data_IF_995374683134
#
_entry.id   IF_995374683134
#
_cell.length_a   1.000
_cell.length_b   1.000
_cell.length_c   1.000
_cell.angle_alpha   90.00
_cell.angle_beta   90.00
_cell.angle_gamma   90.00
#
_symmetry.space_group_name_H-M   'P 1'
#
loop_
_entity.id
_entity.type
_entity.pdbx_description
1 polymer ?
#
# COMPACT_ATOMS: atom_id res chain seq x y z
N UNK A 1 -3.41 -14.14 -3.42
CA UNK A 1 -3.45 -12.66 -3.66
C UNK A 1 -5.39 -12.91 -3.69
N UNK A 2 -6.25 -11.99 -3.07
CA UNK A 2 -7.52 -11.60 -2.61
C UNK A 2 -7.78 -10.42 -3.69
N UNK A 3 -8.97 -10.01 -4.01
CA UNK A 3 -9.68 -8.83 -4.39
C UNK A 3 -9.50 -8.15 -2.68
N UNK A 4 -9.24 -7.83 -1.82
CA UNK A 4 -9.13 -7.26 -0.63
C UNK A 4 -7.13 -6.83 -0.85
N UNK A 5 -6.22 -7.54 -1.55
CA UNK A 5 -5.20 -6.91 -1.54
C UNK A 5 -5.10 -5.82 -2.89
N UNK A 6 -6.11 -6.32 -3.81
CA UNK A 6 -6.05 -5.27 -5.04
C UNK A 6 -6.58 -4.03 -4.40
N UNK A 7 -7.92 -3.80 -4.24
CA UNK A 7 -8.17 -2.47 -3.36
C UNK A 7 -7.22 -1.88 -2.01
N UNK A 8 -6.71 -2.81 -1.85
CA UNK A 8 -6.12 -2.26 -0.15
C UNK A 8 -4.61 -1.70 -1.02
N UNK A 9 -4.37 -2.25 -2.45
CA UNK A 9 -3.15 -1.40 -2.63
C UNK A 9 -3.22 -0.15 -3.66
N UNK A 10 -4.71 -0.64 -4.50
CA UNK A 10 -5.11 0.72 -5.01
C UNK A 10 -5.41 1.86 -4.10
N UNK A 11 -6.16 1.63 -3.03
CA UNK A 11 -6.41 2.82 -2.20
C UNK A 11 -4.86 3.68 -1.56
N UNK A 12 -3.73 2.73 -1.30
CA UNK A 12 -2.54 3.41 -0.90
C UNK A 12 -1.79 3.91 -2.34
N UNK A 13 -2.00 3.29 -3.68
CA UNK A 13 -1.69 4.32 -4.65
C UNK A 13 -2.38 5.81 -4.83
N UNK A 14 -3.79 5.70 -4.57
CA UNK A 14 -4.51 6.78 -4.79
C UNK A 14 -3.68 8.25 -3.79
N UNK A 15 -3.46 7.37 -2.20
CA UNK A 15 -3.14 8.48 -1.53
C UNK A 15 -1.61 8.99 -1.23
N UNK A 16 -0.95 8.24 -2.12
CA UNK A 16 0.56 8.00 -2.63
C UNK A 16 1.12 7.55 -1.14
N UNK A 17 0.44 7.51 -0.04
CA UNK A 17 0.91 7.09 1.45
C UNK A 17 -0.12 6.64 2.39
N UNK A 18 -0.20 5.51 2.75
CA UNK A 18 -1.17 5.40 3.83
C UNK A 18 -0.37 4.63 5.13
N UNK A 19 -0.66 5.33 6.93
CA UNK A 19 -0.27 4.55 7.98
C UNK A 19 -0.93 3.16 7.59
N UNK A 20 -0.40 2.09 8.68
CA UNK A 20 -0.48 1.04 9.05
C UNK A 20 -1.62 0.86 10.12
N UNK A 21 -2.02 2.29 11.09
CA UNK A 21 -3.60 1.85 11.50
C UNK A 21 -4.96 2.32 10.55
N UNK A 22 -4.60 3.26 9.82
CA UNK A 22 -5.31 3.86 8.64
C UNK A 22 -5.61 2.66 7.31
N UNK A 23 -4.57 1.53 7.44
CA UNK A 23 -4.25 0.07 6.36
C UNK A 23 -4.99 -0.57 7.05
N UNK A 24 -5.41 -1.06 8.76
CA UNK A 24 -6.30 -1.81 9.38
C UNK A 24 -7.59 -1.59 9.46
N UNK A 25 -8.03 -0.29 9.23
CA UNK A 25 -9.28 0.36 8.97
C UNK A 25 -9.71 -0.22 8.25
N UNK A 26 -9.28 0.17 6.52
CA UNK A 26 -9.24 0.45 5.36
C UNK A 26 -9.68 -1.70 5.08
N UNK A 27 -8.82 -2.27 5.43
CA UNK A 27 -8.73 -3.47 5.29
C UNK A 27 -9.52 -4.67 6.14
N UNK A 28 -9.96 -3.85 7.46
CA UNK A 28 -11.29 -3.87 7.76
C UNK A 28 -12.73 -4.27 7.37
N UNK A 29 -13.33 -3.35 6.49
CA UNK A 29 -14.32 -3.14 5.38
C UNK A 29 -14.24 -4.32 4.76
N UNK A 30 -13.08 -4.56 3.86
CA UNK A 30 -13.26 -5.65 3.26
C UNK A 30 -13.23 -6.97 3.62
N UNK A 31 -14.60 -7.27 4.21
CA UNK A 31 -14.85 -8.24 4.15
C UNK A 31 -15.07 -8.95 3.13
N UNK A 32 -14.70 -10.70 3.74
CA UNK A 32 -14.53 -11.50 2.59
C UNK A 32 -16.00 -12.44 2.71
N UNK A 33 -16.28 -12.59 2.04
CA UNK A 33 -17.85 -13.38 2.18
C UNK A 33 -18.12 -14.86 2.82
N UNK A 34 -16.77 -15.46 2.96
CA UNK A 34 -16.46 -16.86 3.68
C UNK A 34 -15.84 -16.70 5.03
N UNK A 35 -15.72 -15.53 5.19
CA UNK A 35 -15.04 -14.91 6.60
C UNK A 35 -15.91 -13.83 7.31
N UNK A 36 -17.04 -13.72 6.99
CA UNK A 36 -17.64 -12.13 7.64
C UNK A 36 -16.60 -11.98 9.16
N UNK A 37 -16.54 -10.73 9.11
CA UNK A 37 -16.08 -10.18 10.63
C UNK A 37 -17.89 -10.07 11.47
N UNK A 38 -17.92 -10.44 12.21
CA UNK A 38 -19.37 -10.29 13.46
C UNK A 38 -19.02 -8.68 13.85
N UNK A 39 -19.54 -7.91 13.59
CA UNK A 39 -19.51 -6.73 14.75
C UNK A 39 -18.28 -5.57 14.21
N UNK A 40 -17.96 -5.16 13.77
CA UNK A 40 -17.36 -4.15 13.86
C UNK A 40 -16.30 -4.17 14.30
N UNK A 41 -14.98 -5.14 14.44
CA UNK A 41 -14.09 -5.39 14.54
C UNK A 41 -13.39 -5.53 13.62
N UNK A 42 -12.33 -4.95 14.33
CA UNK A 42 -10.98 -4.49 13.09
C UNK A 42 -9.46 -6.06 13.28
N UNK A 43 -9.41 -6.12 11.72
CA UNK A 43 -8.38 -6.97 11.92
C UNK A 43 -7.66 -6.81 12.97
N UNK A 44 -6.67 -7.71 13.58
CA UNK A 44 -5.56 -7.78 14.78
C UNK A 44 -4.26 -7.22 13.99
N UNK A 45 -3.91 -6.09 14.06
CA UNK A 45 -2.44 -5.53 13.74
C UNK A 45 -1.54 -6.58 13.53
N UNK A 46 -1.37 -7.63 13.84
CA UNK A 46 -0.57 -8.56 13.33
C UNK A 46 -0.80 -9.36 12.15
N UNK A 47 -2.25 -9.52 11.82
CA UNK A 47 -2.35 -10.09 10.70
C UNK A 47 -2.48 -8.81 10.06
N UNK A 48 -2.27 -7.28 9.99
CA UNK A 48 -2.50 -6.02 8.43
C UNK A 48 -0.86 -6.53 8.86
N UNK A 49 0.01 -6.40 9.76
CA UNK A 49 1.59 -6.46 9.70
C UNK A 49 1.65 -8.04 8.28
N UNK A 50 1.13 -9.28 8.78
CA UNK A 50 0.97 -9.92 7.85
C UNK A 50 1.21 -10.02 6.79
N UNK A 51 -0.18 -9.03 6.00
CA UNK A 51 -0.52 -8.70 4.66
C UNK A 51 0.78 -7.42 3.88
N UNK A 52 1.01 -6.65 5.15
CA UNK A 52 1.89 -5.83 4.04
C UNK A 52 3.47 -6.66 3.97
N UNK A 53 3.85 -7.37 4.87
CA UNK A 53 5.08 -7.99 4.57
C UNK A 53 4.99 -9.30 3.47
N UNK A 54 3.73 -9.79 3.04
CA UNK A 54 3.33 -10.17 1.68
C UNK A 54 3.88 -9.02 0.51
N UNK A 55 3.17 -7.94 0.55
CA UNK A 55 2.90 -7.60 0.01
C UNK A 55 4.37 -6.91 -0.48
N UNK A 56 5.54 -6.44 0.39
CA UNK A 56 6.48 -5.68 0.50
C UNK A 56 7.54 -7.14 0.22
N UNK A 57 6.98 -8.55 0.27
CA UNK A 57 8.19 -9.42 -0.32
C UNK A 57 7.49 -9.86 -2.03
N UNK A 58 6.39 -9.45 -1.98
CA UNK A 58 5.82 -9.31 -3.55
C UNK A 58 6.28 -7.65 -4.44
N UNK A 59 7.36 -6.88 -3.58
CA UNK A 59 7.88 -6.12 -4.41
C UNK A 59 6.44 -5.04 -4.51
N UNK A 60 5.53 -5.22 -4.87
CA UNK A 60 4.46 -4.05 -4.51
C UNK A 60 4.25 -2.66 -3.83
N UNK A 61 4.30 -3.21 -2.85
CA UNK A 61 4.78 -2.13 -1.42
C UNK A 61 6.15 -1.81 -0.93
N UNK A 62 6.65 -0.55 -0.13
CA UNK A 62 7.32 -0.48 0.56
C UNK A 62 6.74 -0.20 2.25
N UNK A 63 7.27 -0.95 2.95
CA UNK A 63 6.78 -0.35 4.32
C UNK A 63 8.19 0.58 4.98
N UNK A 64 7.79 1.51 5.87
CA UNK A 64 8.85 2.27 6.37
C UNK A 64 8.13 3.01 7.99
N UNK A 65 8.75 2.74 9.06
CA UNK A 65 8.43 2.97 10.20
C UNK A 65 9.56 4.49 10.68
N UNK A 66 8.77 5.42 10.83
CA UNK A 66 9.91 6.88 10.34
C UNK A 66 9.78 7.43 11.84
N UNK A 67 8.83 7.21 12.62
CA UNK A 67 9.30 7.55 14.13
C UNK A 67 9.17 6.42 15.65
N UNK A 68 9.59 6.31 16.37
CA UNK A 68 9.67 5.30 17.44
C UNK A 68 8.37 5.34 17.79
N UNK A 69 7.19 3.99 18.41
CA UNK A 69 6.05 3.48 18.46
C UNK A 69 5.17 4.50 17.80
N UNK A 70 5.54 5.26 16.42
CA UNK A 70 4.33 5.25 15.92
C UNK A 70 3.82 4.48 14.44
N UNK A 71 2.55 4.12 14.05
CA UNK A 71 2.77 3.52 13.41
C UNK A 71 3.23 4.20 11.75
N UNK A 72 3.52 2.46 11.27
CA UNK A 72 4.58 3.05 9.91
C UNK A 72 3.63 2.74 9.12
N UNK A 73 4.64 3.92 7.82
CA UNK A 73 4.01 3.81 6.42
C UNK A 73 4.29 3.00 5.83
N UNK A 74 3.04 2.93 4.87
CA UNK A 74 2.92 2.25 3.57
C UNK A 74 2.85 2.96 2.33
N UNK A 75 3.79 2.89 1.12
CA UNK A 75 3.77 3.30 -0.52
C UNK A 75 4.03 2.27 -0.97
N UNK A 76 2.93 2.79 -2.25
CA UNK A 76 3.16 1.96 -3.47
C UNK A 76 4.04 1.34 -4.53
N UNK A 77 4.90 0.78 -5.02
CA UNK A 77 6.27 0.69 -5.47
C UNK A 77 5.70 0.98 -7.42
N UNK A 78 7.00 1.46 -8.03
CA UNK A 78 6.72 1.39 -9.21
C UNK A 78 5.75 -0.11 -9.96
N UNK A 79 5.53 -1.27 -9.43
CA UNK A 79 5.71 -3.01 -9.85
C UNK A 79 4.63 -3.18 -9.58
N UNK A 80 4.14 -2.04 -8.17
CA UNK A 80 2.55 -2.28 -7.31
C UNK A 80 1.66 -1.50 -8.20
N UNK A 81 2.21 -0.01 -8.61
CA UNK A 81 1.17 0.79 -9.43
C UNK A 81 0.72 0.32 -10.89
N UNK A 82 1.62 -0.67 -11.28
CA UNK A 82 1.70 -1.40 -13.09
C UNK A 82 0.44 -2.46 -12.41
N UNK A 83 0.82 -2.90 -10.98
CA UNK A 83 0.00 -4.22 -10.56
C UNK A 83 -1.44 -3.87 -10.80
N UNK A 84 -1.97 -2.73 -9.79
CA UNK A 84 -2.84 -2.09 -9.82
C UNK A 84 -3.85 -1.24 -10.46
N UNK A 85 -3.03 -0.70 -11.57
CA UNK A 85 -3.51 0.18 -12.71
C UNK A 85 -3.18 -0.14 -13.94
N UNK A 86 -4.10 -1.19 -14.56
CA UNK A 86 -3.72 -1.92 -15.59
C UNK A 86 -3.34 -1.34 -16.97
N UNK A 87 -3.76 -0.16 -16.90
CA UNK A 87 -4.17 1.05 -18.66
C UNK A 87 -3.10 1.88 -18.19
N UNK A 88 -2.59 2.86 -17.09
CA UNK A 88 -2.29 3.93 -17.30
C UNK A 88 -0.67 4.04 -16.60
N UNK A 89 -0.45 3.00 -15.81
CA UNK A 89 0.87 3.21 -14.98
C UNK A 89 2.34 2.23 -15.95
N UNK A 90 3.06 3.09 -16.71
CA UNK A 90 4.45 2.31 -16.74
C UNK A 90 5.60 3.13 -15.49
N UNK A 91 6.24 1.96 -15.62
CA UNK A 91 7.29 1.97 -14.35
C UNK A 91 8.66 2.31 -15.26
N UNK A 92 8.60 3.17 -16.28
CA UNK A 92 9.63 3.36 -16.55
C UNK A 92 11.03 4.22 -16.02
N UNK A 93 12.12 3.68 -16.13
CA UNK A 93 13.19 4.50 -15.22
C UNK A 93 13.34 6.07 -15.32
N UNK A 94 12.91 6.81 -14.51
CA UNK A 94 13.34 8.22 -14.66
C UNK A 94 14.61 8.73 -15.62
N UNK A 95 13.97 9.23 -17.01
CA UNK A 95 14.93 9.91 -17.60
C UNK A 95 15.50 10.85 -16.74
N UNK A 96 17.37 11.07 -16.89
CA UNK A 96 17.60 12.04 -16.10
C UNK A 96 17.93 13.44 -16.35
N UNK A 97 17.18 14.01 -17.66
CA UNK A 97 16.24 14.92 -18.02
C UNK A 97 14.93 15.61 -17.91
N UNK A 98 14.49 14.64 -16.95
CA UNK A 98 13.17 15.44 -16.47
C UNK A 98 14.08 15.20 -14.79
N UNK A 99 15.06 15.39 -14.24
CA UNK A 99 15.47 15.35 -12.85
C UNK A 99 16.49 16.74 -13.00
N UNK A 100 16.67 17.66 -14.48
CA UNK A 100 16.91 18.80 -14.34
C UNK A 100 16.06 19.41 -13.15
N UNK A 101 16.79 20.27 -12.34
CA UNK A 101 16.22 20.66 -10.52
C UNK A 101 15.61 21.92 -11.85
N UNK A 102 14.09 22.67 -11.02
CA UNK A 102 13.82 23.96 -11.44
C UNK A 102 15.15 24.87 -11.07
N UNK A 103 15.09 24.77 -10.03
CA UNK A 103 16.14 25.54 -9.00
C UNK A 103 17.16 24.96 -8.89
N UNK A 104 17.99 23.99 -9.84
CA UNK A 104 19.72 24.20 -9.60
C UNK A 104 20.46 25.29 -8.96
N UNK A 105 20.56 25.95 -7.69
CA UNK A 105 21.66 26.78 -7.19
C UNK A 105 23.21 25.71 -7.31
#
# INVERSE_FOLDING_TARGET
MTERDLHGIEWIAEQEAMRLDQLQQLLSRYMDARHPFKNGKLLAETTVRGVVARWVRAGWVRYKQIYAYDPGWVCVTGEGLVFVDREQWSARPASMSRLDHLYAV
#
